data_IF_470408690330
#
_entry.id   IF_470408690330
#
_cell.length_a   1.000
_cell.length_b   1.000
_cell.length_c   1.000
_cell.angle_alpha   90.00
_cell.angle_beta   90.00
_cell.angle_gamma   90.00
#
_symmetry.space_group_name_H-M   'P 1'
#
loop_
_entity.id
_entity.type
_entity.pdbx_description
1 polymer ?
#
# COMPACT_ATOMS: atom_id res chain seq x y z
N UNK A 1 57.72 -4.81 35.11
CA UNK A 1 57.30 -4.97 34.36
C UNK A 1 55.19 -4.84 34.35
N UNK A 2 55.11 -3.49 33.48
CA UNK A 2 53.71 -3.08 33.78
C UNK A 2 52.87 -3.17 32.60
N UNK A 3 52.04 -4.27 33.11
CA UNK A 3 50.82 -4.93 31.85
C UNK A 3 49.45 -3.27 32.01
N UNK A 4 49.57 -2.96 30.38
CA UNK A 4 48.70 -1.65 30.50
C UNK A 4 47.59 -2.91 29.63
N UNK A 5 46.62 -2.88 30.05
CA UNK A 5 45.27 -3.49 29.54
C UNK A 5 44.55 -2.23 28.86
N UNK A 6 44.57 -2.47 27.69
CA UNK A 6 43.57 -1.53 26.57
C UNK A 6 42.23 -2.31 26.42
N UNK A 7 41.16 -1.51 27.10
CA UNK A 7 39.86 -1.58 27.36
C UNK A 7 39.27 -1.15 25.91
N UNK A 8 38.73 -2.42 24.78
CA UNK A 8 38.22 -1.67 23.39
C UNK A 8 36.62 -1.47 23.96
N UNK A 9 35.95 -0.23 23.83
CA UNK A 9 34.91 0.10 23.80
C UNK A 9 34.40 -0.19 22.90
N UNK A 10 33.18 -1.23 22.71
CA UNK A 10 32.05 -1.07 21.82
C UNK A 10 31.33 -0.39 21.60
N UNK A 11 30.90 0.90 20.48
CA UNK A 11 29.74 1.29 20.41
C UNK A 11 28.92 0.46 19.66
N UNK A 12 27.79 0.34 20.62
CA UNK A 12 26.51 -0.49 20.18
C UNK A 12 26.01 0.72 19.45
N UNK A 13 25.45 0.79 18.18
CA UNK A 13 24.89 1.60 17.30
C UNK A 13 23.52 1.28 17.16
N UNK A 14 23.03 1.51 18.76
CA UNK A 14 21.16 1.28 18.35
C UNK A 14 20.77 1.81 17.41
N UNK A 15 20.26 1.70 16.34
CA UNK A 15 19.53 3.19 15.47
C UNK A 15 18.26 3.18 16.23
N UNK A 16 17.84 4.25 16.25
CA UNK A 16 17.01 4.81 16.55
C UNK A 16 15.78 4.27 15.33
N UNK A 17 15.04 3.53 15.02
CA UNK A 17 13.83 3.22 14.40
C UNK A 17 12.58 4.11 14.69
N UNK A 18 12.90 5.25 14.05
CA UNK A 18 11.69 5.88 13.71
C UNK A 18 10.38 5.87 14.40
N UNK A 19 9.41 5.76 16.06
CA UNK A 19 7.96 5.65 16.17
C UNK A 19 6.91 5.73 15.28
N UNK A 20 7.22 6.33 14.00
CA UNK A 20 6.28 6.99 12.92
C UNK A 20 6.32 5.15 12.31
N UNK A 21 7.72 4.73 11.69
CA UNK A 21 7.62 3.85 10.59
C UNK A 21 7.01 2.29 11.32
N UNK A 22 7.17 2.27 12.98
CA UNK A 22 6.48 0.81 13.28
C UNK A 22 4.78 1.17 13.23
N UNK A 23 4.37 2.28 13.03
CA UNK A 23 2.74 2.21 13.17
C UNK A 23 2.25 1.71 12.03
N UNK A 24 1.48 0.49 11.70
CA UNK A 24 0.62 -0.20 10.73
C UNK A 24 0.21 1.18 9.57
N UNK A 25 -0.25 2.21 9.95
CA UNK A 25 -1.24 2.93 9.58
C UNK A 25 -0.31 3.77 8.60
N UNK A 26 1.09 3.96 8.53
CA UNK A 26 1.48 4.50 8.36
C UNK A 26 2.00 4.57 6.99
N UNK A 27 2.05 3.68 6.22
CA UNK A 27 2.09 3.12 4.87
C UNK A 27 0.39 3.22 4.19
N UNK A 28 -0.55 2.97 5.27
CA UNK A 28 -1.90 3.21 4.12
C UNK A 28 -2.06 4.18 3.98
N UNK A 29 -1.91 5.43 5.49
CA UNK A 29 -1.61 7.19 5.17
C UNK A 29 -1.66 7.67 4.34
N UNK A 30 0.10 7.26 3.45
CA UNK A 30 0.96 7.71 2.90
C UNK A 30 0.49 7.32 1.10
N UNK A 31 -0.10 6.14 0.81
CA UNK A 31 -0.70 5.60 0.40
C UNK A 31 -2.19 6.59 -0.21
N UNK A 32 -2.74 6.29 0.81
CA UNK A 32 -4.31 7.50 0.08
C UNK A 32 -4.00 8.33 0.37
N UNK A 33 -2.80 9.17 0.73
CA UNK A 33 -2.52 10.99 0.37
C UNK A 33 -2.19 10.98 -0.85
N UNK A 34 -1.32 9.96 -1.68
CA UNK A 34 -0.91 10.00 -3.03
C UNK A 34 -1.91 9.71 -3.89
N UNK A 35 -3.13 8.61 -3.43
CA UNK A 35 -4.30 8.40 -4.20
C UNK A 35 -5.41 9.53 -4.17
N UNK A 36 -5.62 10.08 -2.65
CA UNK A 36 -6.14 11.85 -3.15
C UNK A 36 -5.10 12.77 -4.12
N UNK A 37 -4.33 12.77 -4.49
CA UNK A 37 -3.14 13.63 -5.49
C UNK A 37 -3.32 13.42 -6.58
N UNK A 38 -3.55 12.09 -6.90
CA UNK A 38 -3.65 11.62 -8.35
C UNK A 38 -5.04 12.10 -9.17
N UNK A 39 -6.06 11.61 -8.10
CA UNK A 39 -7.63 12.04 -8.63
C UNK A 39 -8.08 13.63 -8.28
N UNK A 40 -6.80 14.26 -7.90
CA UNK A 40 -7.08 16.17 -8.21
C UNK A 40 -7.15 16.55 -9.31
N UNK A 41 -8.13 16.99 -10.24
CA UNK A 41 -8.67 17.29 -11.66
C UNK A 41 -7.38 18.62 -11.90
N UNK A 42 -7.06 18.81 -10.88
CA UNK A 42 -5.23 20.28 -11.62
C UNK A 42 -4.22 19.54 -11.37
N UNK A 43 -3.93 18.30 -10.40
CA UNK A 43 -2.68 17.80 -10.03
C UNK A 43 -1.26 18.08 -11.20
N UNK A 44 -0.55 18.62 -11.39
CA UNK A 44 0.62 18.54 -12.70
C UNK A 44 1.77 17.64 -12.22
N UNK A 45 1.72 17.50 -10.91
CA UNK A 45 2.77 16.20 -10.38
C UNK A 45 1.88 15.12 -9.90
N UNK A 46 1.57 13.73 -10.84
CA UNK A 46 1.02 12.56 -9.73
C UNK A 46 1.85 11.28 -9.64
N UNK A 47 2.23 11.89 -8.09
CA UNK A 47 2.97 10.66 -7.72
C UNK A 47 2.16 9.04 -8.12
N UNK A 48 2.79 8.44 -8.25
CA UNK A 48 2.28 7.03 -8.49
C UNK A 48 2.66 6.01 -7.42
N UNK A 49 2.17 5.47 -6.60
CA UNK A 49 2.48 4.56 -5.47
C UNK A 49 2.70 3.38 -6.04
N UNK A 50 2.90 2.78 -7.27
CA UNK A 50 3.78 1.97 -8.17
C UNK A 50 4.84 2.27 -8.97
N UNK A 51 5.06 3.51 -8.69
CA UNK A 51 6.55 4.21 -9.12
C UNK A 51 7.89 3.58 -8.51
N UNK A 52 8.69 3.78 -8.98
CA UNK A 52 10.08 3.30 -8.42
C UNK A 52 10.27 3.77 -7.49
N UNK A 53 9.83 4.98 -7.41
CA UNK A 53 9.89 5.86 -5.96
C UNK A 53 9.33 5.24 -4.84
N UNK A 54 8.23 5.20 -4.55
CA UNK A 54 6.97 4.94 -3.75
C UNK A 54 7.10 3.56 -3.38
N UNK A 55 6.33 2.31 -4.70
CA UNK A 55 6.51 1.02 -4.75
C UNK A 55 7.60 0.40 -3.42
N UNK A 56 8.74 0.93 -3.46
CA UNK A 56 9.34 -0.06 -2.06
C UNK A 56 9.82 0.61 -0.61
N UNK A 57 9.04 2.02 -1.01
CA UNK A 57 9.00 2.39 0.64
C UNK A 57 7.51 1.96 0.70
N UNK A 58 6.44 1.56 0.20
CA UNK A 58 5.16 1.49 0.90
C UNK A 58 4.91 -0.55 0.71
N UNK A 59 5.26 -1.00 -0.15
CA UNK A 59 5.17 -2.50 -0.07
C UNK A 59 6.28 -3.48 0.14
N UNK A 60 5.92 -4.84 0.88
CA UNK A 60 6.31 -5.97 0.74
C UNK A 60 7.43 -5.86 -0.02
N UNK A 61 8.82 -6.38 -0.19
CA UNK A 61 9.82 -6.69 -0.72
C UNK A 61 8.97 -7.89 -1.97
N UNK A 62 8.20 -8.97 -1.47
CA UNK A 62 7.37 -9.74 -1.91
C UNK A 62 6.50 -9.33 -2.99
N UNK A 63 5.85 -8.07 -2.57
CA UNK A 63 4.52 -7.62 -3.28
C UNK A 63 5.29 -7.11 -4.52
N UNK A 64 6.07 -6.02 -4.02
CA UNK A 64 7.06 -5.10 -5.49
C UNK A 64 7.44 -6.39 -6.14
N UNK A 65 8.03 -7.42 -5.69
CA UNK A 65 8.51 -8.32 -6.62
C UNK A 65 7.77 -8.82 -8.04
N UNK A 66 6.55 -8.83 -7.17
CA UNK A 66 5.03 -9.76 -7.70
C UNK A 66 4.74 -8.70 -9.04
N UNK A 67 4.51 -7.17 -8.66
CA UNK A 67 4.25 -6.24 -9.38
C UNK A 67 5.15 -5.84 -10.90
N UNK A 68 6.72 -5.64 -10.24
CA UNK A 68 7.69 -5.57 -10.91
C UNK A 68 7.63 -6.65 -12.82
N UNK A 69 7.15 -7.86 -11.83
CA UNK A 69 6.69 -9.17 -12.97
C UNK A 69 5.64 -9.19 -13.88
N UNK A 70 4.34 -8.35 -12.95
CA UNK A 70 3.77 -8.19 -13.78
C UNK A 70 3.65 -7.27 -14.80
N UNK A 71 4.14 -5.58 -14.34
CA UNK A 71 3.93 -5.09 -15.58
C UNK A 71 5.24 -4.95 -16.61
N UNK A 72 6.21 -5.30 -16.07
CA UNK A 72 7.44 -6.04 -17.10
C UNK A 72 6.51 -7.15 -18.56
N UNK A 73 5.75 -7.88 -18.05
CA UNK A 73 5.32 -8.94 -19.06
C UNK A 73 3.96 -8.39 -19.96
N UNK A 74 3.07 -7.16 -18.86
CA UNK A 74 2.04 -6.37 -19.42
C UNK A 74 2.50 -5.71 -20.69
N UNK A 75 3.55 -5.19 -20.32
CA UNK A 75 4.47 -4.02 -21.30
C UNK A 75 5.04 -5.17 -22.34
N UNK A 76 5.55 -6.22 -21.98
CA UNK A 76 5.96 -7.17 -23.47
C UNK A 76 4.95 -7.64 -24.45
N UNK A 77 3.75 -7.65 -23.80
CA UNK A 77 2.50 -8.60 -24.00
C UNK A 77 1.42 -7.15 -25.19
N UNK A 78 1.74 -6.07 -24.85
CA UNK A 78 0.99 -5.03 -25.11
C UNK A 78 -0.31 -5.09 -24.27
N UNK A 79 -0.44 -5.60 -23.06
CA UNK A 79 -1.70 -5.80 -22.24
C UNK A 79 -1.71 -5.13 -21.02
N UNK A 80 -2.59 -4.77 -20.42
CA UNK A 80 -2.50 -4.15 -19.02
C UNK A 80 -2.55 -4.96 -17.79
N UNK A 81 -1.96 -4.65 -17.10
CA UNK A 81 -1.58 -5.90 -15.64
C UNK A 81 -2.28 -5.25 -14.67
N UNK A 82 -3.05 -4.08 -14.15
CA UNK A 82 -4.27 -3.50 -13.46
C UNK A 82 -4.80 -2.79 -14.03
N UNK A 83 -5.78 -2.58 -14.38
CA UNK A 83 -6.56 -1.52 -15.35
C UNK A 83 -7.61 -0.95 -14.36
N UNK A 84 -7.55 -0.76 -12.95
CA UNK A 84 -8.21 -0.24 -12.04
C UNK A 84 -7.10 0.65 -11.23
N UNK A 85 -7.90 1.42 -10.59
CA UNK A 85 -6.96 1.72 -8.54
C UNK A 85 -7.49 0.91 -7.80
N UNK A 86 -6.43 0.01 -7.60
CA UNK A 86 -6.69 -0.89 -6.56
C UNK A 86 -6.89 -0.70 -4.38
N UNK A 87 -6.75 0.98 -4.70
CA UNK A 87 -6.94 1.95 -3.61
C UNK A 87 -8.38 2.04 -3.84
N UNK A 88 -8.78 2.39 -4.61
CA UNK A 88 -9.99 3.26 -4.92
C UNK A 88 -11.29 1.92 -4.95
N UNK A 89 -11.12 0.97 -5.55
CA UNK A 89 -11.33 -0.62 -6.07
C UNK A 89 -12.36 -0.65 -7.64
N UNK A 90 -11.96 1.05 -8.18
CA UNK A 90 -12.63 0.97 -9.64
C UNK A 90 -11.83 2.41 -10.70
N UNK A 91 -12.05 1.64 -11.85
CA UNK A 91 -11.59 2.63 -13.12
C UNK A 91 -11.54 4.35 -12.94
N UNK A 92 -12.58 4.42 -12.25
CA UNK A 92 -13.37 6.13 -12.42
C UNK A 92 -13.26 6.40 -10.79
N UNK A 93 -13.06 7.50 -10.45
CA UNK A 93 -13.19 8.06 -9.15
C UNK A 93 -13.13 9.46 -8.93
N UNK A 94 -13.18 9.91 -7.60
CA UNK A 94 -12.82 11.38 -7.27
C UNK A 94 -11.78 11.02 -6.15
N UNK A 95 -11.05 12.04 -6.23
CA UNK A 95 -10.13 12.61 -5.15
C UNK A 95 -10.48 11.89 -3.35
N UNK A 96 -10.52 10.61 -2.95
CA UNK A 96 -11.19 10.15 -1.54
C UNK A 96 -11.06 11.29 -0.44
N UNK A 97 -12.12 11.60 -0.41
CA UNK A 97 -12.71 12.63 1.17
C UNK A 97 -13.33 11.82 2.39
N UNK A 98 -13.37 13.07 3.28
CA UNK A 98 -13.76 12.42 4.47
C UNK A 98 -13.21 10.90 4.82
N UNK A 99 -11.28 11.06 4.65
CA UNK A 99 -10.96 9.79 4.88
C UNK A 99 -10.79 9.45 6.03
N UNK A 100 -10.36 8.28 6.61
CA UNK A 100 -10.19 7.81 8.19
C UNK A 100 -9.67 6.25 7.78
N UNK A 101 -8.27 6.20 8.29
CA UNK A 101 -7.96 5.38 8.77
C UNK A 101 -7.25 4.95 9.78
N UNK A 102 -7.75 3.48 9.88
CA UNK A 102 -8.22 2.34 11.45
C UNK A 102 -6.89 1.37 10.91
N UNK A 103 -6.33 1.05 12.38
CA UNK A 103 -6.04 -0.26 12.98
C UNK A 103 -6.63 -0.88 12.98
N UNK A 104 -7.40 -2.19 12.52
CA UNK A 104 -8.58 -2.84 13.14
C UNK A 104 -7.77 -4.16 13.65
N UNK A 105 -6.92 -4.45 14.16
CA UNK A 105 -6.13 -4.89 14.82
C UNK A 105 -5.32 -6.26 14.35
N UNK A 106 -4.54 -7.35 14.67
CA UNK A 106 -4.21 -8.35 14.08
C UNK A 106 -4.66 -9.57 13.19
N UNK A 107 -4.33 -9.53 11.94
CA UNK A 107 -4.75 -10.39 11.07
C UNK A 107 -3.90 -10.90 10.31
N UNK A 108 -3.88 -12.60 10.22
CA UNK A 108 -3.29 -13.28 9.22
C UNK A 108 -1.74 -12.76 9.20
N UNK A 109 -0.93 -12.69 10.25
CA UNK A 109 0.41 -12.79 10.27
C UNK A 109 1.01 -11.49 10.63
N UNK A 110 0.17 -10.47 10.48
CA UNK A 110 -0.22 -9.07 10.03
C UNK A 110 -1.24 -7.83 10.66
N UNK A 111 -1.28 -7.05 10.25
CA UNK A 111 -2.61 -5.91 10.76
C UNK A 111 -3.50 -5.64 9.53
N UNK A 112 -5.05 -5.64 10.12
CA UNK A 112 -5.52 -5.25 8.92
C UNK A 112 -6.12 -3.61 9.40
N UNK A 113 -5.45 -2.81 8.56
CA UNK A 113 -5.94 -1.19 8.52
C UNK A 113 -6.72 -1.25 7.22
N UNK A 114 -7.48 -0.24 7.55
CA UNK A 114 -9.03 0.13 7.12
C UNK A 114 -8.63 1.36 6.59
N UNK A 115 -9.16 1.57 5.48
CA UNK A 115 -9.48 3.12 4.56
C UNK A 115 -10.84 2.97 4.73
N UNK A 116 -11.67 4.14 4.82
CA UNK A 116 -12.86 4.80 4.71
C UNK A 116 -12.60 5.99 4.13
N UNK A 117 -13.47 5.78 2.81
CA UNK A 117 -13.85 7.27 2.46
C UNK A 117 -15.23 7.47 1.19
N UNK A 118 -15.27 8.60 0.64
CA UNK A 118 -16.18 8.88 -0.27
C UNK A 118 -15.05 9.03 -1.54
N UNK A 119 -15.07 8.06 -2.62
CA UNK A 119 -14.67 7.65 -3.66
C UNK A 119 -15.38 8.42 -5.06
N UNK A 120 -17.04 7.94 -4.82
CA UNK A 120 -17.71 8.59 -5.83
C UNK A 120 -18.74 9.47 -5.99
N UNK A 121 -18.71 10.42 -4.80
CA UNK A 121 -19.56 12.03 -4.52
C UNK A 121 -19.35 12.77 -5.94
N UNK A 122 -18.66 12.66 -7.04
CA UNK A 122 -18.36 13.91 -8.49
C UNK A 122 -19.68 13.07 -9.02
N UNK A 123 -19.65 12.24 -8.89
CA UNK A 123 -21.13 11.36 -10.79
C UNK A 123 -22.21 12.03 -10.00
N UNK A 124 -23.11 12.09 -11.00
CA UNK A 124 -24.70 12.13 -11.03
C UNK A 124 -24.98 10.86 -10.47
N UNK A 125 -26.05 11.37 -9.49
CA UNK A 125 -26.38 9.74 -8.68
C UNK A 125 -25.57 9.18 -8.09
N UNK A 126 -24.25 10.01 -7.39
CA UNK A 126 -23.40 9.01 -7.02
C UNK A 126 -23.92 8.41 -5.37
N UNK A 127 -23.47 7.05 -5.29
CA UNK A 127 -23.82 6.77 -3.70
C UNK A 127 -22.79 7.36 -2.70
N UNK A 128 -24.01 7.68 -1.83
CA UNK A 128 -23.48 8.36 -0.67
C UNK A 128 -22.67 7.47 0.37
N UNK A 129 -22.43 6.30 0.24
CA UNK A 129 -21.79 5.13 1.00
C UNK A 129 -20.30 5.36 1.17
N UNK A 130 -19.67 4.99 1.82
CA UNK A 130 -18.23 4.92 2.12
C UNK A 130 -17.38 3.88 1.26
N UNK A 131 -16.49 4.09 0.51
CA UNK A 131 -16.22 3.08 -0.06
C UNK A 131 -14.49 2.58 1.22
N UNK A 132 -14.60 1.09 1.21
CA UNK A 132 -14.14 0.88 2.62
C UNK A 132 -12.86 -0.01 1.70
N UNK A 133 -11.71 -0.20 1.79
CA UNK A 133 -10.39 -0.53 1.71
C UNK A 133 -9.50 -1.26 2.22
N UNK A 134 -9.27 -2.74 3.06
CA UNK A 134 -8.39 -3.24 3.34
C UNK A 134 -6.73 -3.70 3.06
N UNK A 135 -6.47 -3.14 4.20
CA UNK A 135 -4.91 -3.41 3.76
C UNK A 135 -4.04 -4.41 4.82
N UNK A 136 -3.81 -5.31 3.99
CA UNK A 136 -2.77 -5.85 4.88
C UNK A 136 -1.63 -5.69 5.12
N UNK A 137 -0.92 -5.29 6.56
CA UNK A 137 0.11 -4.72 6.78
C UNK A 137 1.26 -5.36 7.51
N UNK A 138 2.77 -5.42 6.86
CA UNK A 138 3.26 -6.70 8.12
C UNK A 138 4.63 -5.80 8.44
N UNK A 139 5.02 -5.62 9.38
CA UNK A 139 6.41 -5.52 9.68
C UNK A 139 7.86 -6.19 8.84
N UNK A 140 8.34 -5.46 8.55
CA UNK A 140 9.35 -5.94 7.04
C UNK A 140 10.40 -5.29 7.42
N UNK A 141 11.99 -5.49 8.13
CA UNK A 141 12.62 -5.05 8.99
C UNK A 141 12.39 -4.33 10.35
N UNK A 142 11.07 -3.94 10.82
CA UNK A 142 10.78 -3.49 11.44
C UNK A 142 10.09 -2.39 11.30
N UNK A 143 9.88 -1.97 9.93
CA UNK A 143 9.38 -0.96 8.99
C UNK A 143 7.94 -1.51 8.55
N UNK A 144 6.88 -1.02 8.71
CA UNK A 144 5.55 -1.20 8.35
C UNK A 144 5.32 -1.18 6.85
N UNK A 145 4.80 -2.63 6.36
CA UNK A 145 4.60 -2.21 4.62
C UNK A 145 3.56 -3.16 4.33
N UNK A 146 2.73 -2.60 3.49
CA UNK A 146 1.32 -3.20 2.63
C UNK A 146 1.58 -4.68 2.16
N UNK A 147 1.19 -5.58 1.84
CA UNK A 147 1.40 -6.93 1.68
C UNK A 147 0.44 -7.02 0.47
N UNK A 148 -1.45 -6.51 1.01
CA UNK A 148 -2.00 -6.59 0.31
C UNK A 148 -3.07 -5.75 0.56
N UNK A 149 -3.29 -5.41 -0.70
CA UNK A 149 -4.63 -4.08 -0.74
C UNK A 149 -5.99 -5.11 -1.49
N UNK A 150 -7.06 -4.69 -0.21
CA UNK A 150 -8.44 -5.83 -0.57
C UNK A 150 -9.85 -4.82 -0.51
N UNK A 151 -10.21 -4.69 -1.52
CA UNK A 151 -11.74 -3.76 -1.87
C UNK A 151 -12.75 -4.69 -1.43
N UNK A 152 -12.98 -4.31 -0.60
CA UNK A 152 -14.99 -4.65 -0.10
C UNK A 152 -15.75 -4.05 -1.13
N UNK A 153 -15.97 -5.04 -2.09
CA UNK A 153 -17.34 -4.57 -2.82
C UNK A 153 -18.95 -5.12 -2.06
N UNK A 154 -20.03 -4.13 -2.13
CA UNK A 154 -20.88 -4.39 -1.48
C UNK A 154 -21.35 -5.66 -2.46
N UNK A 155 -22.27 -6.59 -1.62
CA UNK A 155 -22.71 -7.61 -2.36
C UNK A 155 -22.04 -8.86 -3.23
N UNK A 156 -20.78 -8.76 -3.26
CA UNK A 156 -19.37 -9.47 -4.23
C UNK A 156 -18.26 -10.03 -3.13
N UNK A 157 -17.71 -11.26 -2.82
CA UNK A 157 -16.65 -11.34 -2.57
C UNK A 157 -15.42 -10.28 -3.04
N UNK A 158 -14.73 -9.76 -1.64
CA UNK A 158 -13.63 -8.82 -1.68
C UNK A 158 -13.08 -9.49 -2.05
N UNK A 159 -12.05 -8.47 -2.89
CA UNK A 159 -11.24 -8.38 -4.57
C UNK A 159 -9.90 -8.26 -4.08
N UNK A 160 -8.41 -9.12 -3.50
CA UNK A 160 -7.40 -9.04 -3.13
C UNK A 160 -6.69 -8.99 -4.35
N UNK A 161 -5.47 -7.39 -4.28
CA UNK A 161 -5.08 -7.26 -5.82
C UNK A 161 -4.04 -8.75 -5.88
N UNK A 162 -3.35 -8.65 -4.79
CA UNK A 162 -2.49 -9.79 -4.62
C UNK A 162 -2.76 -11.26 -5.44
N UNK A 163 -4.18 -11.49 -5.13
CA UNK A 163 -4.54 -12.89 -5.86
C UNK A 163 -4.91 -12.45 -6.93
N UNK A 164 -5.43 -11.16 -7.66
CA UNK A 164 -5.30 -10.96 -8.88
C UNK A 164 -4.10 -10.74 -9.33
N UNK A 165 -2.67 -10.11 -8.84
CA UNK A 165 -1.70 -10.10 -9.68
C UNK A 165 -0.92 -11.88 -9.49
N UNK A 166 -1.49 -12.68 -8.52
CA UNK A 166 -1.03 -14.15 -9.12
C UNK A 166 -1.65 -15.00 -9.79
N UNK A 167 -3.16 -13.94 -9.76
CA UNK A 167 -3.91 -14.93 -11.06
C UNK A 167 -3.53 -14.64 -12.69
N UNK A 168 -2.90 -13.06 -12.98
CA UNK A 168 -2.66 -12.94 -14.08
C UNK A 168 -1.31 -14.22 -14.68
N UNK A 169 -0.55 -14.99 -13.88
CA UNK A 169 0.74 -15.18 -14.11
C UNK A 169 -0.17 -16.84 -14.27
N UNK A 170 -1.32 -17.41 -14.04
CA UNK A 170 -1.74 -18.84 -13.45
C UNK A 170 -3.08 -18.76 -14.80
N UNK A 171 -3.30 -17.60 -15.74
CA UNK A 171 -3.91 -17.99 -16.69
C UNK A 171 -3.60 -17.96 -18.54
N UNK A 172 -2.58 -18.48 -18.43
CA UNK A 172 -2.15 -19.23 -19.54
C UNK A 172 -1.37 -20.53 -19.47
#
# INVERSE_FOLDING_TARGET
>A
MRLLATLTAFLVFSGLAHADDADPRAPVQKIMQISQGVWKQDNPEQDDYFSDKWMPQLFTAAFVSIAKKGFAKAQANDEPFIDYDPVLGGQDGCAPKDLTVTNAGPKDGGFDVVAKFHAFYCFDNADSRFSETHFKVVMENGVAKIDDIVNIIPDADPVSLRDTMNGYFSAQ
#
